data_IF_752641427883
#
_entry.id   IF_752641427883
#
_cell.length_a   1.000
_cell.length_b   1.000
_cell.length_c   1.000
_cell.angle_alpha   90.00
_cell.angle_beta   90.00
_cell.angle_gamma   90.00
#
_symmetry.space_group_name_H-M   'P 1'
#
loop_
_entity.id
_entity.type
_entity.pdbx_description
1 polymer ?
#
# COMPACT_ATOMS: atom_id res chain seq x y z
N UNK A 1 -26.55 -1.64 10.24
CA UNK A 1 -26.04 -1.46 9.40
C UNK A 1 -24.27 -1.32 9.38
N UNK A 2 -23.93 -0.01 9.54
CA UNK A 2 -23.02 0.70 9.29
C UNK A 2 -22.08 0.20 10.70
N UNK A 3 -22.59 0.20 11.94
CA UNK A 3 -22.00 -0.58 13.15
C UNK A 3 -21.45 -1.72 12.81
N UNK A 4 -21.88 -2.37 12.49
CA UNK A 4 -22.23 -3.78 12.13
C UNK A 4 -20.77 -4.36 11.05
N UNK A 5 -20.79 -3.41 10.07
CA UNK A 5 -19.45 -3.31 9.09
C UNK A 5 -18.49 -2.88 10.05
N UNK A 6 -18.52 -2.12 10.41
CA UNK A 6 -17.43 -1.25 11.39
C UNK A 6 -16.95 -2.40 12.34
N UNK A 7 -17.62 -3.17 12.84
CA UNK A 7 -16.90 -4.23 13.43
C UNK A 7 -16.58 -5.34 13.01
N UNK A 8 -17.16 -5.74 11.37
CA UNK A 8 -16.38 -6.67 10.78
C UNK A 8 -15.13 -6.37 10.05
N UNK A 9 -14.88 -5.04 9.78
CA UNK A 9 -13.82 -4.35 9.49
C UNK A 9 -12.60 -4.69 10.11
N UNK A 10 -12.95 -4.06 11.66
CA UNK A 10 -12.11 -4.28 12.67
C UNK A 10 -11.58 -5.73 12.90
N UNK A 11 -12.94 -6.92 12.89
CA UNK A 11 -11.90 -8.04 13.47
C UNK A 11 -11.01 -8.37 12.18
N UNK A 12 -11.75 -8.03 11.06
CA UNK A 12 -10.98 -8.45 9.54
C UNK A 12 -9.64 -8.02 9.43
N UNK A 13 -8.97 -6.76 10.15
CA UNK A 13 -7.84 -6.08 10.52
C UNK A 13 -7.27 -7.01 11.65
N UNK A 14 -7.47 -6.74 13.02
CA UNK A 14 -7.28 -7.85 14.06
C UNK A 14 -6.96 -8.89 13.72
N UNK A 15 -7.62 -9.52 12.36
CA UNK A 15 -7.25 -11.15 12.10
C UNK A 15 -6.01 -10.76 10.94
N UNK A 16 -5.99 -9.95 10.09
CA UNK A 16 -5.06 -9.68 9.11
C UNK A 16 -3.57 -9.57 9.80
N UNK A 17 -3.65 -8.86 11.16
CA UNK A 17 -2.67 -8.38 12.02
C UNK A 17 -1.79 -9.51 12.68
N UNK A 18 -2.96 -9.97 13.24
CA UNK A 18 -2.53 -11.39 13.88
C UNK A 18 -1.91 -13.07 13.35
N UNK A 19 -2.55 -12.82 12.04
CA UNK A 19 -2.10 -14.01 11.18
C UNK A 19 -0.99 -13.41 10.52
N UNK A 20 -0.26 -12.32 10.14
CA UNK A 20 0.72 -11.67 9.60
C UNK A 20 1.80 -11.92 11.28
N UNK A 21 1.59 -11.26 12.25
CA UNK A 21 2.54 -11.13 13.00
C UNK A 21 2.80 -13.04 13.63
N UNK A 22 1.50 -14.06 14.18
CA UNK A 22 2.00 -14.81 14.07
C UNK A 22 2.99 -15.84 13.32
N UNK A 23 2.87 -15.47 11.71
CA UNK A 23 3.78 -15.70 10.72
C UNK A 23 5.70 -15.32 11.31
N UNK A 24 5.38 -14.00 11.58
CA UNK A 24 6.83 -13.39 11.37
C UNK A 24 7.00 -13.73 13.24
N UNK A 25 6.43 -13.55 14.23
CA UNK A 25 6.89 -13.92 15.32
C UNK A 25 7.29 -15.73 15.78
N UNK A 26 6.52 -16.62 15.19
CA UNK A 26 6.65 -18.24 16.07
C UNK A 26 7.22 -18.60 14.30
N UNK A 27 7.24 -18.38 13.48
CA UNK A 27 7.40 -19.55 12.11
C UNK A 27 6.43 -20.44 12.00
N UNK A 28 5.66 -20.35 12.21
CA UNK A 28 4.82 -22.00 12.23
C UNK A 28 4.99 -23.17 11.55
N UNK A 29 5.28 -22.47 10.24
CA UNK A 29 5.71 -23.46 9.35
C UNK A 29 7.22 -24.47 9.15
N UNK A 30 7.71 -23.79 10.29
CA UNK A 30 9.24 -24.58 10.67
C UNK A 30 9.05 -25.20 11.66
N UNK A 31 8.40 -26.85 11.44
CA UNK A 31 8.45 -27.73 12.86
C UNK A 31 10.05 -27.68 13.16
N UNK A 32 10.20 -27.15 14.40
CA UNK A 32 11.39 -26.89 14.91
C UNK A 32 11.52 -28.33 15.90
N UNK A 33 12.32 -29.35 15.07
CA UNK A 33 12.20 -30.77 15.71
C UNK A 33 11.41 -31.62 16.20
N UNK A 34 10.10 -32.09 15.12
CA UNK A 34 9.66 -33.21 15.42
C UNK A 34 9.96 -34.39 14.04
N UNK A 35 10.87 -34.16 13.59
CA UNK A 35 11.61 -35.70 13.46
C UNK A 35 12.02 -36.65 14.07
N UNK A 36 11.85 -38.09 13.99
CA UNK A 36 12.40 -38.83 14.92
C UNK A 36 13.46 -37.98 15.66
N UNK A 37 13.49 -38.03 16.77
CA UNK A 37 14.82 -37.36 17.70
C UNK A 37 15.84 -38.06 17.96
N UNK A 38 16.63 -37.99 16.79
CA UNK A 38 18.43 -39.12 17.08
C UNK A 38 18.42 -38.96 18.65
N UNK A 39 18.11 -39.25 19.58
CA UNK A 39 18.56 -39.36 20.80
C UNK A 39 20.31 -40.41 20.87
N UNK A 40 20.66 -40.34 19.78
CA UNK A 40 22.46 -41.06 20.12
C UNK A 40 23.18 -39.63 19.57
N UNK A 41 22.70 -38.51 18.61
CA UNK A 41 23.05 -37.89 18.00
C UNK A 41 22.48 -36.17 18.85
N UNK A 42 22.35 -35.86 19.65
CA UNK A 42 21.63 -34.38 20.62
C UNK A 42 21.92 -33.07 19.97
N UNK A 43 23.86 -33.48 19.38
CA UNK A 43 24.29 -32.58 19.17
C UNK A 43 24.11 -31.99 17.39
N UNK A 44 23.49 -32.75 16.85
CA UNK A 44 23.27 -32.53 15.47
C UNK A 44 22.10 -31.86 15.54
N UNK A 45 21.27 -31.34 16.59
CA UNK A 45 19.87 -30.65 16.61
C UNK A 45 19.84 -29.33 17.21
N UNK A 46 19.68 -27.91 16.41
CA UNK A 46 19.87 -26.81 16.69
C UNK A 46 19.21 -26.50 17.64
N UNK A 47 18.09 -26.96 18.23
CA UNK A 47 17.15 -26.33 18.85
C UNK A 47 17.18 -26.67 20.40
N UNK A 48 18.13 -27.37 21.01
CA UNK A 48 18.22 -27.29 22.12
C UNK A 48 19.16 -26.61 22.71
N UNK A 49 19.37 -25.76 24.26
CA UNK A 49 20.68 -25.29 24.93
C UNK A 49 20.82 -26.20 26.28
N UNK A 50 22.34 -25.94 26.79
CA UNK A 50 22.29 -27.13 28.29
C UNK A 50 22.10 -26.05 28.67
N UNK A 51 20.86 -26.21 30.10
CA UNK A 51 20.63 -25.10 31.09
C UNK A 51 21.53 -24.77 31.50
N UNK A 52 22.75 -25.94 32.22
CA UNK A 52 23.81 -25.49 32.72
C UNK A 52 25.01 -26.29 31.97
N UNK A 53 26.34 -25.64 32.00
CA UNK A 53 27.22 -26.99 31.43
C UNK A 53 28.00 -27.52 32.72
N UNK A 54 27.60 -26.91 33.79
CA UNK A 54 28.49 -27.70 34.94
C UNK A 54 27.76 -28.64 35.26
N UNK A 55 25.95 -28.63 35.38
CA UNK A 55 25.44 -29.50 35.52
C UNK A 55 24.60 -30.22 34.66
N UNK A 56 25.40 -31.39 33.83
CA UNK A 56 24.24 -31.74 32.96
C UNK A 56 22.97 -32.39 32.97
N UNK A 57 22.61 -32.85 34.56
CA UNK A 57 21.22 -33.58 34.95
C UNK A 57 20.39 -32.39 35.01
N UNK A 58 20.76 -30.93 35.35
CA UNK A 58 19.87 -29.85 34.80
C UNK A 58 18.67 -30.15 33.58
N UNK A 59 19.37 -31.25 32.54
CA UNK A 59 19.20 -30.99 31.35
C UNK A 59 19.08 -30.02 30.41
N UNK A 60 18.48 -30.34 29.35
CA UNK A 60 18.19 -29.23 27.78
C UNK A 60 17.51 -28.21 28.24
N UNK A 61 17.11 -27.08 27.63
CA UNK A 61 16.37 -26.12 27.39
C UNK A 61 16.05 -25.75 26.00
N UNK A 62 14.88 -25.80 25.22
CA UNK A 62 14.52 -25.20 24.14
C UNK A 62 15.40 -24.00 23.49
N UNK A 63 16.51 -24.03 22.90
CA UNK A 63 17.34 -23.07 22.39
C UNK A 63 16.02 -22.24 21.27
N UNK A 64 15.93 -20.88 21.89
CA UNK A 64 15.27 -19.77 21.27
C UNK A 64 15.64 -19.99 19.78
N UNK A 65 14.98 -20.14 18.76
CA UNK A 65 15.23 -19.83 17.29
C UNK A 65 15.58 -18.64 17.05
N UNK A 66 16.78 -18.36 17.12
CA UNK A 66 17.80 -17.16 16.48
C UNK A 66 16.95 -16.39 15.35
N UNK A 67 15.62 -17.10 14.89
CA UNK A 67 14.73 -16.38 13.47
C UNK A 67 13.44 -16.17 14.08
N UNK A 68 12.87 -16.44 15.39
CA UNK A 68 12.15 -15.79 16.14
C UNK A 68 12.21 -14.43 16.59
N UNK A 69 11.36 -13.58 16.94
CA UNK A 69 11.32 -12.18 16.64
C UNK A 69 11.20 -12.13 18.58
N UNK A 70 12.25 -11.76 19.35
CA UNK A 70 12.08 -11.40 20.77
C UNK A 70 11.36 -10.46 21.46
N UNK A 71 11.07 -10.52 22.53
CA UNK A 71 10.32 -9.60 23.44
C UNK A 71 10.53 -8.50 23.12
N UNK A 72 10.97 -8.15 22.71
CA UNK A 72 11.24 -6.40 22.65
C UNK A 72 10.10 -5.91 21.16
N UNK A 73 10.77 -6.90 20.35
CA UNK A 73 10.31 -6.33 18.62
C UNK A 73 8.93 -6.73 18.87
N UNK A 74 8.01 -7.95 19.24
CA UNK A 74 6.82 -8.52 19.37
C UNK A 74 6.19 -7.35 20.18
N UNK A 75 6.79 -6.71 21.28
CA UNK A 75 6.27 -5.71 21.86
C UNK A 75 6.15 -4.38 21.35
N UNK A 76 6.97 -3.74 20.38
CA UNK A 76 6.84 -2.58 19.65
C UNK A 76 6.00 -2.50 18.52
N UNK A 77 6.00 -3.86 17.64
CA UNK A 77 4.94 -3.96 16.76
C UNK A 77 3.46 -3.98 17.04
N UNK A 78 3.24 -4.64 18.36
CA UNK A 78 2.31 -4.67 18.94
C UNK A 78 1.42 -2.92 19.42
N UNK A 79 2.38 -2.57 20.17
CA UNK A 79 2.36 -0.79 20.22
C UNK A 79 2.16 -0.05 19.09
N UNK A 80 2.92 0.07 18.32
CA UNK A 80 2.47 0.50 16.91
C UNK A 80 0.62 0.10 16.24
N UNK A 81 -0.03 -1.17 16.55
CA UNK A 81 -0.81 -1.58 16.33
C UNK A 81 -1.64 -1.47 16.90
N UNK A 82 -1.63 -0.92 18.14
CA UNK A 82 -2.56 -0.56 19.56
C UNK A 82 -2.80 1.01 19.22
N UNK A 83 -1.45 1.91 19.38
CA UNK A 83 -1.70 2.85 19.62
C UNK A 83 -1.41 4.24 18.47
N UNK A 84 -0.59 3.85 17.81
CA UNK A 84 -0.59 4.37 15.89
C UNK A 84 -1.85 5.22 15.39
N UNK A 85 -2.27 5.94 15.35
CA UNK A 85 -3.01 6.33 14.63
C UNK A 85 -3.55 6.31 13.20
N UNK A 86 -2.25 6.16 12.40
CA UNK A 86 -2.64 5.09 10.52
C UNK A 86 -2.97 4.04 11.22
N UNK A 87 -2.70 3.07 12.45
CA UNK A 87 -3.24 1.99 12.32
C UNK A 87 -4.54 1.73 13.01
N UNK A 88 -4.79 2.60 14.14
CA UNK A 88 -6.15 2.85 14.87
C UNK A 88 -7.29 2.98 14.44
N UNK A 89 -7.24 4.02 13.81
CA UNK A 89 -8.40 4.93 12.74
C UNK A 89 -8.42 4.26 11.86
N UNK A 90 -7.47 3.64 10.93
CA UNK A 90 -7.96 2.52 10.08
C UNK A 90 -8.53 1.43 10.17
N UNK A 91 -8.31 0.57 11.35
CA UNK A 91 -9.32 -0.61 11.82
C UNK A 91 -10.50 -0.34 11.67
N UNK A 92 -11.22 0.97 11.66
CA UNK A 92 -13.18 0.85 12.01
C UNK A 92 -13.13 1.64 10.62
N UNK A 93 -12.87 1.91 9.71
CA UNK A 93 -12.82 2.79 8.60
C UNK A 93 -13.54 2.22 7.28
N UNK A 94 -14.76 2.24 6.92
CA UNK A 94 -15.67 1.63 5.92
C UNK A 94 -14.89 2.49 4.79
N UNK A 95 -13.57 2.11 3.96
CA UNK A 95 -12.87 2.65 2.71
C UNK A 95 -12.47 1.27 2.54
N UNK A 96 -12.09 1.85 1.14
CA UNK A 96 -11.81 0.80 0.15
C UNK A 96 -9.85 0.46 0.33
N UNK A 97 -9.17 1.76 0.86
CA UNK A 97 -7.70 1.82 1.11
C UNK A 97 -7.72 0.93 2.44
N UNK A 98 -8.46 1.15 3.53
CA UNK A 98 -7.89 0.66 4.86
C UNK A 98 -7.64 -1.20 4.45
N UNK A 99 -9.34 -1.73 4.02
CA UNK A 99 -9.51 -3.01 3.39
C UNK A 99 -8.40 -3.44 2.65
N UNK A 100 -7.84 -2.56 1.40
CA UNK A 100 -6.55 -2.83 1.01
C UNK A 100 -5.51 -3.03 1.76
N UNK A 101 -5.27 -2.48 2.63
CA UNK A 101 -3.97 -2.03 3.65
C UNK A 101 -4.04 -3.40 4.35
N UNK A 102 -5.11 -3.94 5.39
CA UNK A 102 -5.08 -4.94 5.65
C UNK A 102 -5.04 -6.02 5.45
N UNK A 103 -5.72 -6.31 4.05
CA UNK A 103 -5.38 -7.41 3.31
C UNK A 103 -3.94 -7.64 2.47
N UNK A 104 -3.20 -6.34 2.05
CA UNK A 104 -1.83 -6.12 1.95
C UNK A 104 -1.10 -6.83 3.55
N UNK A 105 -0.97 -6.40 4.69
CA UNK A 105 -0.72 -7.01 5.59
C UNK A 105 -0.59 -8.26 5.49
N UNK A 106 -1.75 -9.20 5.38
CA UNK A 106 -2.07 -10.62 5.14
C UNK A 106 -1.41 -11.14 4.18
N UNK A 107 -1.57 -10.69 2.89
CA UNK A 107 -0.86 -11.10 1.61
C UNK A 107 0.60 -11.09 2.22
N UNK A 108 1.22 -9.59 2.85
CA UNK A 108 2.72 -9.65 2.95
C UNK A 108 3.47 -10.67 4.11
N UNK A 109 2.37 -11.14 5.07
CA UNK A 109 2.62 -12.49 5.82
C UNK A 109 2.48 -14.12 5.35
N UNK A 110 1.97 -13.95 4.41
CA UNK A 110 2.18 -15.49 3.64
C UNK A 110 3.33 -14.95 2.62
N UNK A 111 3.45 -13.78 2.19
CA UNK A 111 4.79 -13.77 0.97
C UNK A 111 5.94 -13.80 1.90
N UNK A 112 6.42 -13.62 3.19
CA UNK A 112 7.43 -13.85 4.03
C UNK A 112 7.27 -15.45 4.56
N UNK A 113 6.54 -15.83 4.95
CA UNK A 113 6.16 -17.62 4.27
C UNK A 113 7.18 -18.51 3.69
N UNK A 114 6.72 -17.76 2.06
CA UNK A 114 7.24 -17.66 1.20
C UNK A 114 9.05 -18.09 0.87
N UNK A 115 9.10 -16.96 1.70
CA UNK A 115 10.30 -16.80 1.47
C UNK A 115 11.39 -17.18 2.72
N UNK A 116 10.66 -17.62 3.77
CA UNK A 116 11.48 -18.22 4.68
C UNK A 116 11.52 -19.92 4.39
N UNK A 117 10.63 -20.42 3.60
CA UNK A 117 10.73 -21.64 2.89
C UNK A 117 11.50 -21.80 1.45
N UNK A 118 11.88 -20.98 1.35
CA UNK A 118 12.80 -21.48 0.08
C UNK A 118 14.26 -22.34 0.54
N UNK A 119 14.46 -23.13 -1.02
CA UNK A 119 15.21 -23.90 -0.79
C UNK A 119 16.36 -23.97 -0.12
N UNK A 120 17.31 -22.42 -0.04
CA UNK A 120 18.70 -22.51 0.20
C UNK A 120 18.15 -21.54 2.05
N UNK A 121 16.94 -21.37 2.14
CA UNK A 121 16.87 -20.94 3.82
C UNK A 121 16.28 -21.82 4.64
N UNK A 122 15.74 -22.99 4.08
CA UNK A 122 15.79 -24.55 4.42
C UNK A 122 15.76 -25.94 3.40
N UNK A 123 17.21 -26.64 3.41
CA UNK A 123 17.48 -27.17 2.55
C UNK A 123 16.82 -28.60 3.27
N UNK A 124 15.97 -28.90 1.73
CA UNK A 124 15.40 -30.14 1.82
C UNK A 124 16.22 -31.26 1.55
N UNK A 125 16.02 -32.30 2.28
CA UNK A 125 16.97 -33.77 2.08
C UNK A 125 16.78 -34.21 0.52
N UNK A 126 15.88 -33.73 -0.39
CA UNK A 126 16.52 -33.64 -1.98
C UNK A 126 16.09 -32.69 -2.79
N UNK A 127 16.11 -31.17 -2.19
CA UNK A 127 16.64 -29.97 -2.86
C UNK A 127 15.06 -29.43 -3.40
N UNK A 128 14.09 -29.95 -3.18
CA UNK A 128 12.88 -29.41 -3.33
C UNK A 128 12.44 -28.69 -2.50
N UNK A 129 11.45 -27.25 -2.68
CA UNK A 129 11.19 -26.11 -1.89
C UNK A 129 9.39 -26.99 -1.35
N UNK A 130 9.62 -26.29 0.10
CA UNK A 130 8.63 -26.99 1.24
C UNK A 130 7.17 -26.31 0.40
N UNK A 131 6.41 -27.64 0.43
CA UNK A 131 4.82 -26.98 -0.20
C UNK A 131 4.38 -26.21 0.51
N UNK A 132 3.72 -24.83 0.61
CA UNK A 132 2.69 -24.52 1.12
C UNK A 132 1.91 -24.89 1.88
N UNK A 133 1.14 -25.11 3.03
CA UNK A 133 0.07 -25.19 3.77
C UNK A 133 -1.01 -25.02 2.81
N UNK A 134 -2.04 -25.92 3.32
CA UNK A 134 -3.36 -25.21 2.18
C UNK A 134 -4.12 -24.41 3.08
N UNK A 135 -3.91 -23.99 3.94
CA UNK A 135 -4.50 -22.57 4.81
C UNK A 135 -3.64 -21.65 4.18
N UNK A 136 -2.43 -21.62 4.02
CA UNK A 136 -1.68 -20.22 3.79
C UNK A 136 -1.86 -20.04 1.96
N UNK A 137 -2.40 -21.43 1.46
CA UNK A 137 -2.72 -20.96 -0.35
C UNK A 137 -4.09 -20.31 -0.07
N UNK A 138 -4.82 -20.82 0.65
CA UNK A 138 -6.32 -20.32 0.79
C UNK A 138 -6.22 -18.65 1.29
N UNK A 139 -5.49 -18.61 2.52
CA UNK A 139 -5.26 -16.99 3.24
C UNK A 139 -4.52 -16.65 1.71
N UNK A 140 -3.36 -16.77 0.91
CA UNK A 140 -3.10 -16.22 0.11
C UNK A 140 -3.92 -15.79 -1.26
N UNK A 141 -4.63 -16.57 -1.71
CA UNK A 141 -6.20 -16.16 -2.36
C UNK A 141 -6.79 -15.34 -1.94
N UNK A 142 -7.21 -15.37 -0.84
CA UNK A 142 -8.30 -14.55 -0.03
C UNK A 142 -7.80 -13.13 0.25
N UNK A 143 -5.92 -13.07 0.31
CA UNK A 143 -5.92 -11.56 0.47
C UNK A 143 -5.76 -11.08 -1.04
N UNK A 144 -5.39 -11.97 -1.92
CA UNK A 144 -5.01 -11.02 -3.26
C UNK A 144 -6.80 -10.84 -3.74
N UNK A 145 -7.68 -11.63 -3.47
CA UNK A 145 -8.91 -11.40 -3.99
C UNK A 145 -9.61 -9.77 -3.46
N UNK A 146 -9.47 -10.21 -1.59
CA UNK A 146 -9.64 -8.71 -1.38
C UNK A 146 -9.03 -7.41 -1.56
N UNK A 147 -7.48 -7.61 -1.86
CA UNK A 147 -7.09 -6.67 -2.89
C UNK A 147 -7.55 -6.44 -4.27
N UNK A 148 -8.11 -7.23 -5.16
CA UNK A 148 -8.13 -6.79 -6.32
C UNK A 148 -9.61 -6.16 -6.40
N UNK A 149 -10.58 -6.78 -5.29
CA UNK A 149 -11.90 -5.63 -4.97
C UNK A 149 -11.56 -4.27 -4.67
N UNK A 150 -10.48 -4.09 -3.50
CA UNK A 150 -10.56 -3.10 -2.99
C UNK A 150 -9.59 -1.95 -4.21
N UNK A 151 -8.59 -2.02 -4.45
CA UNK A 151 -7.88 -1.26 -5.36
C UNK A 151 -7.83 -1.62 -6.59
N UNK A 152 -8.16 -0.69 -7.88
CA UNK A 152 -7.87 -0.79 -8.99
C UNK A 152 -6.15 -1.07 -9.32
N UNK A 153 -5.48 -0.49 -8.66
CA UNK A 153 -3.95 -0.72 -8.70
C UNK A 153 -3.84 -1.99 -8.73
N UNK A 154 -4.41 -2.91 -7.47
CA UNK A 154 -3.87 -3.67 -7.17
C UNK A 154 -3.01 -5.26 -7.73
N UNK A 155 -4.00 -5.44 -9.06
CA UNK A 155 -3.50 -6.25 -9.77
C UNK A 155 -2.05 -5.97 -10.60
N UNK A 156 -1.79 -4.63 -10.70
CA UNK A 156 -0.27 -4.19 -11.16
C UNK A 156 0.55 -4.98 -10.11
N UNK A 157 0.42 -4.73 -8.72
CA UNK A 157 1.29 -5.30 -7.75
C UNK A 157 1.60 -6.61 -7.85
N UNK A 158 0.33 -7.75 -7.95
CA UNK A 158 0.08 -9.11 -7.95
C UNK A 158 0.78 -9.13 -9.07
N UNK A 159 0.43 -9.03 -10.58
CA UNK A 159 1.26 -9.50 -11.52
C UNK A 159 2.71 -8.92 -11.55
N UNK A 160 3.39 -8.08 -11.06
CA UNK A 160 4.54 -7.61 -11.40
C UNK A 160 5.37 -8.69 -10.15
N UNK A 161 4.40 -8.78 -8.62
CA UNK A 161 4.92 -10.27 -8.10
C UNK A 161 4.62 -11.45 -8.16
N UNK A 162 3.77 -11.63 -9.42
CA UNK A 162 3.88 -13.24 -9.81
C UNK A 162 4.81 -13.45 -10.75
N UNK A 163 5.44 -12.28 -11.32
CA UNK A 163 6.40 -12.54 -12.24
C UNK A 163 7.66 -12.06 -11.71
N UNK A 164 7.91 -11.59 -10.67
CA UNK A 164 9.72 -11.28 -9.72
C UNK A 164 9.36 -12.74 -9.44
N UNK A 165 8.49 -13.54 -8.72
CA UNK A 165 8.23 -14.97 -8.22
C UNK A 165 8.42 -16.15 -8.87
N UNK A 166 7.86 -15.78 -9.90
CA UNK A 166 8.42 -16.80 -11.71
C UNK A 166 10.01 -16.64 -11.59
N UNK A 167 10.95 -15.52 -11.33
CA UNK A 167 11.86 -15.48 -11.71
C UNK A 167 12.84 -16.26 -10.72
N UNK A 168 12.67 -15.96 -9.17
CA UNK A 168 13.38 -15.74 -8.25
C UNK A 168 12.65 -17.42 -7.82
N UNK A 169 11.70 -18.35 -7.41
CA UNK A 169 11.00 -18.97 -7.09
C UNK A 169 10.35 -20.30 -7.91
N UNK A 170 11.22 -20.34 -9.36
CA UNK A 170 10.30 -21.01 -10.54
C UNK A 170 9.82 -22.49 -10.42
N UNK A 171 10.29 -22.91 -9.15
CA UNK A 171 10.01 -24.64 -8.02
C UNK A 171 8.47 -24.46 -8.05
N UNK A 172 8.17 -23.71 -7.69
CA UNK A 172 6.88 -22.97 -7.04
C UNK A 172 6.04 -22.58 -8.22
N UNK A 173 5.80 -22.73 -9.32
CA UNK A 173 5.27 -21.68 -10.44
C UNK A 173 3.53 -22.10 -10.50
N UNK A 174 2.87 -23.30 -9.82
CA UNK A 174 1.79 -23.74 -9.78
C UNK A 174 1.13 -22.81 -8.65
N UNK A 175 1.95 -22.48 -7.67
CA UNK A 175 1.46 -21.94 -6.36
C UNK A 175 0.90 -20.29 -6.81
N UNK A 176 1.91 -19.80 -7.37
CA UNK A 176 1.52 -18.74 -7.72
C UNK A 176 1.07 -18.59 -8.96
N UNK A 177 0.94 -19.43 -9.87
CA UNK A 177 -0.31 -19.22 -11.10
C UNK A 177 -1.82 -19.41 -10.35
N UNK A 178 -1.71 -19.99 -9.32
CA UNK A 178 -3.37 -20.23 -8.44
C UNK A 178 -3.52 -19.23 -7.49
N UNK A 179 -2.47 -18.84 -6.68
CA UNK A 179 -3.00 -17.35 -5.71
C UNK A 179 -2.64 -16.39 -5.95
N UNK A 180 -2.02 -15.90 -7.30
CA UNK A 180 -1.72 -14.49 -7.49
C UNK A 180 -2.30 -14.33 -9.38
N UNK A 181 -2.00 -15.03 -9.82
CA UNK A 181 -2.61 -14.86 -11.12
C UNK A 181 -4.17 -15.25 -12.08
N UNK A 182 -4.13 -16.38 -11.34
CA UNK A 182 -5.64 -16.96 -11.38
C UNK A 182 -7.13 -15.97 -10.79
N UNK A 183 -6.97 -15.45 -9.47
CA UNK A 183 -7.72 -14.50 -8.93
C UNK A 183 -7.54 -13.44 -9.84
N UNK A 184 -6.37 -12.58 -10.13
CA UNK A 184 -6.36 -11.22 -10.65
C UNK A 184 -7.06 -11.75 -12.42
N UNK A 185 -6.73 -13.06 -12.81
CA UNK A 185 -7.78 -13.17 -14.44
C UNK A 185 -9.52 -13.17 -14.18
N UNK A 186 -9.89 -13.36 -13.17
CA UNK A 186 -11.08 -13.95 -12.67
C UNK A 186 -11.66 -13.03 -12.02
N UNK A 187 -10.78 -12.10 -11.52
CA UNK A 187 -11.80 -10.99 -11.12
C UNK A 187 -11.38 -9.32 -11.85
N UNK A 188 -10.12 -9.07 -12.33
CA UNK A 188 -10.20 -7.88 -12.83
C UNK A 188 -10.46 -8.36 -14.90
N UNK A 189 -10.63 -9.41 -14.99
CA UNK A 189 -10.44 -9.74 -16.43
C UNK A 189 -12.61 -9.97 -16.20
N UNK A 190 -12.84 -10.76 -15.44
CA UNK A 190 -14.04 -10.55 -15.03
C UNK A 190 -14.84 -8.97 -15.21
N UNK A 191 -13.85 -7.97 -14.50
CA UNK A 191 -14.82 -6.30 -14.38
C UNK A 191 -14.70 -6.12 -15.53
N UNK A 192 -13.10 -6.35 -16.50
CA UNK A 192 -13.21 -5.60 -17.68
C UNK A 192 -14.62 -6.46 -18.69
N UNK A 193 -14.26 -7.30 -19.02
CA UNK A 193 -15.71 -8.09 -19.72
C UNK A 193 -17.08 -7.76 -19.75
N UNK A 194 -17.52 -7.76 -18.26
CA UNK A 194 -18.43 -7.16 -18.15
C UNK A 194 -18.97 -5.69 -18.06
N UNK A 195 -17.32 -4.95 -18.51
CA UNK A 195 -17.99 -3.02 -18.69
C UNK A 195 -17.49 -3.18 -20.31
N UNK A 196 -16.87 -4.44 -20.91
CA UNK A 196 -17.06 -4.07 -22.37
C UNK A 196 -18.78 -4.67 -22.99
N UNK A 197 -18.96 -5.30 -21.82
CA UNK A 197 -20.70 -6.08 -21.96
C UNK A 197 -21.84 -4.86 -21.83
N UNK A 198 -21.65 -3.68 -21.38
CA UNK A 198 -22.49 -2.76 -20.75
C UNK A 198 -23.18 -2.51 -19.51
N UNK A 199 -22.42 -4.25 -18.84
CA UNK A 199 -23.04 -4.29 -17.60
C UNK A 199 -22.42 -3.52 -16.43
N UNK A 200 -21.37 -3.42 -16.60
CA UNK A 200 -21.04 -2.24 -15.42
C UNK A 200 -20.27 -1.15 -16.42
N UNK A 201 -20.59 0.22 -15.79
CA UNK A 201 -20.00 1.16 -15.98
C UNK A 201 -18.64 1.52 -16.05
N UNK A 202 -17.76 1.89 -17.11
CA UNK A 202 -16.62 1.90 -16.93
C UNK A 202 -16.51 3.61 -16.55
N UNK A 203 -15.24 3.48 -15.64
CA UNK A 203 -14.95 4.73 -14.64
C UNK A 203 -14.41 5.49 -16.08
N UNK A 204 -14.36 6.78 -15.90
CA UNK A 204 -13.74 7.70 -16.66
C UNK A 204 -12.16 7.95 -16.88
N UNK A 205 -11.62 8.19 -18.22
CA UNK A 205 -9.95 7.57 -18.25
C UNK A 205 -9.83 8.96 -17.55
N UNK A 206 -10.34 10.32 -17.38
CA UNK A 206 -9.55 10.83 -16.88
C UNK A 206 -8.84 10.92 -15.08
N UNK A 207 -9.57 9.75 -14.89
CA UNK A 207 -9.02 9.24 -13.13
C UNK A 207 -7.69 9.08 -13.15
N UNK A 208 -7.24 8.46 -13.87
CA UNK A 208 -5.98 7.95 -14.35
C UNK A 208 -5.18 8.64 -14.32
N UNK A 209 -5.05 10.24 -14.97
CA UNK A 209 -4.07 10.80 -15.53
C UNK A 209 -4.30 12.30 -14.82
N UNK A 210 -3.43 12.36 -12.95
CA UNK A 210 -2.98 13.33 -12.28
C UNK A 210 -2.42 14.24 -12.03
N UNK A 211 -1.29 13.49 -12.98
CA UNK A 211 0.22 13.64 -13.16
C UNK A 211 0.22 14.86 -14.17
N UNK A 212 -0.73 14.03 -16.02
CA UNK A 212 -0.41 14.83 -17.26
C UNK A 212 -1.28 16.28 -16.53
N UNK A 213 -2.40 16.03 -15.67
CA UNK A 213 -3.14 17.24 -15.43
C UNK A 213 -2.74 18.33 -14.33
N UNK A 214 -1.46 18.11 -13.39
CA UNK A 214 -0.66 18.70 -12.88
C UNK A 214 -0.04 19.23 -13.65
N UNK A 215 0.78 19.19 -14.62
CA UNK A 215 1.95 19.42 -15.56
C UNK A 215 1.23 20.64 -16.32
N UNK A 216 -0.14 20.31 -17.09
CA UNK A 216 -0.67 21.28 -18.01
C UNK A 216 -1.39 22.01 -17.00
N UNK A 217 -1.84 21.82 -15.92
CA UNK A 217 -2.40 22.78 -15.07
C UNK A 217 -1.01 24.05 -14.49
N UNK A 218 -0.04 23.18 -13.81
CA UNK A 218 1.32 23.88 -13.92
C UNK A 218 1.59 25.14 -14.54
N UNK A 219 1.84 24.35 -15.66
CA UNK A 219 2.18 25.31 -17.28
C UNK A 219 1.70 26.46 -17.41
N UNK A 220 -0.34 25.92 -17.34
CA UNK A 220 -1.20 27.15 -17.22
C UNK A 220 -1.41 28.50 -16.56
N UNK A 221 -0.25 28.02 -15.76
CA UNK A 221 -0.53 29.00 -14.58
C UNK A 221 0.50 29.89 -14.71
N UNK A 222 1.89 29.30 -14.64
CA UNK A 222 2.56 30.26 -14.67
C UNK A 222 3.92 30.64 -16.25
N UNK A 223 3.01 29.70 -17.34
CA UNK A 223 3.98 30.01 -18.10
C UNK A 223 2.58 29.76 -19.70
N UNK A 224 0.84 30.72 -19.21
CA UNK A 224 0.36 30.51 -20.22
C UNK A 224 0.50 30.48 -21.65
N UNK A 225 1.79 31.42 -22.32
CA UNK A 225 2.27 31.40 -23.42
C UNK A 225 3.16 30.60 -24.00
N UNK A 226 3.63 29.73 -23.31
CA UNK A 226 4.66 28.72 -23.13
C UNK A 226 4.15 27.58 -23.71
N UNK A 227 2.49 27.43 -23.93
CA UNK A 227 1.47 26.57 -24.67
C UNK A 227 1.60 26.18 -25.63
N UNK A 228 2.32 25.49 -26.54
CA UNK A 228 1.99 25.17 -27.98
C UNK A 228 0.81 25.77 -28.74
N UNK A 229 0.76 26.71 -30.05
CA UNK A 229 -0.64 26.37 -30.46
C UNK A 229 -1.47 25.33 -30.10
N UNK A 230 -0.65 24.30 -31.32
CA UNK A 230 -1.14 23.25 -31.87
C UNK A 230 -1.77 22.23 -30.44
N UNK A 231 -0.98 22.30 -29.33
CA UNK A 231 -1.08 21.48 -28.33
C UNK A 231 -2.61 22.12 -27.53
N UNK A 232 -2.99 23.64 -27.87
CA UNK A 232 -3.72 24.49 -26.79
C UNK A 232 -5.09 24.09 -27.70
N UNK A 233 -4.53 24.28 -29.29
CA UNK A 233 -6.03 23.64 -29.79
C UNK A 233 -6.77 22.34 -29.85
N UNK A 234 -5.33 21.20 -29.66
CA UNK A 234 -6.10 19.95 -28.92
C UNK A 234 -6.54 20.14 -27.42
N UNK A 235 -6.43 20.65 -26.69
CA UNK A 235 -6.88 20.84 -25.31
C UNK A 235 -8.03 21.32 -25.14
N UNK A 236 -8.45 22.55 -25.89
CA UNK A 236 -9.57 23.03 -25.90
C UNK A 236 -10.40 22.41 -25.87
N UNK A 237 -11.06 21.24 -26.47
CA UNK A 237 -11.76 20.86 -26.82
C UNK A 237 -12.33 19.20 -25.57
N UNK A 238 -10.85 19.54 -24.60
CA UNK A 238 -11.32 18.57 -23.60
C UNK A 238 -11.35 19.50 -22.25
N UNK A 239 -10.48 20.80 -21.71
CA UNK A 239 -10.42 21.54 -21.18
C UNK A 239 -10.52 22.89 -20.93
N UNK A 240 -11.18 23.56 -19.84
CA UNK A 240 -10.64 25.16 -20.05
C UNK A 240 -9.37 25.56 -19.33
N UNK A 241 -8.38 25.43 -20.33
CA UNK A 241 -6.77 25.67 -19.29
C UNK A 241 -7.22 27.21 -18.74
N UNK A 242 -7.58 28.43 -18.85
CA UNK A 242 -7.77 29.06 -17.71
C UNK A 242 -8.28 29.30 -16.67
N UNK A 243 -9.08 27.94 -16.44
CA UNK A 243 -9.69 27.30 -15.14
C UNK A 243 -9.41 26.59 -14.84
N UNK A 244 -8.54 25.85 -15.55
CA UNK A 244 -7.82 24.41 -14.83
C UNK A 244 -6.21 25.49 -14.33
N UNK A 245 -5.66 26.46 -14.86
CA UNK A 245 -4.90 27.29 -13.98
C UNK A 245 -5.22 27.89 -12.81
N UNK A 246 -6.66 28.47 -12.86
CA UNK A 246 -6.89 28.94 -11.73
C UNK A 246 -6.99 27.63 -10.43
N UNK A 247 -7.47 26.85 -10.85
CA UNK A 247 -7.60 26.02 -9.74
C UNK A 247 -6.78 24.91 -9.69
N UNK A 248 -5.35 24.66 -9.99
CA UNK A 248 -4.41 24.28 -10.12
C UNK A 248 -4.01 24.28 -8.26
N UNK A 249 -3.85 23.35 -7.85
CA UNK A 249 -3.68 23.07 -6.47
C UNK A 249 -2.35 22.43 -6.24
N UNK A 250 -1.38 22.47 -5.78
CA UNK A 250 0.06 21.44 -5.95
C UNK A 250 -0.11 20.05 -5.02
N UNK A 251 -0.88 19.93 -4.13
CA UNK A 251 -1.00 18.80 -3.75
C UNK A 251 -2.40 17.59 -3.91
N UNK A 252 -3.63 18.36 -5.07
CA UNK A 252 -4.39 17.40 -5.03
C UNK A 252 -4.80 17.81 -6.54
N UNK A 253 -4.92 16.70 -7.91
CA UNK A 253 -5.04 16.88 -8.93
C UNK A 253 -6.81 17.06 -9.21
N UNK A 254 -6.98 16.87 -8.02
CA UNK A 254 -8.95 16.91 -8.14
C UNK A 254 -9.97 18.09 -7.98
N UNK A 255 -9.27 19.14 -7.73
CA UNK A 255 -9.77 20.36 -8.10
C UNK A 255 -9.79 20.71 -10.20
N UNK A 256 -8.64 19.77 -10.85
CA UNK A 256 -8.25 20.58 -11.81
C UNK A 256 -8.92 19.13 -12.98
N UNK A 257 -9.77 18.04 -12.14
CA UNK A 257 -10.18 17.66 -12.77
C UNK A 257 -11.91 17.75 -12.71
N UNK A 258 -12.40 18.99 -12.05
CA UNK A 258 -13.58 19.33 -11.69
C UNK A 258 -14.45 19.05 -12.98
N UNK A 259 -15.54 18.56 -12.82
CA UNK A 259 -16.93 18.26 -13.66
C UNK A 259 -17.51 19.22 -13.37
N UNK A 260 -17.89 20.09 -12.25
CA UNK A 260 -18.55 21.18 -11.70
C UNK A 260 -19.86 20.60 -10.94
N UNK A 261 -19.95 18.86 -10.32
CA UNK A 261 -20.97 18.76 -9.22
C UNK A 261 -20.96 19.36 -7.88
N UNK A 262 -19.51 19.47 -7.88
CA UNK A 262 -19.45 20.78 -6.13
C UNK A 262 -19.18 22.23 -6.77
N UNK A 263 -19.47 23.03 -5.97
CA UNK A 263 -19.25 24.43 -6.43
C UNK A 263 -18.05 25.10 -7.23
N UNK A 264 -17.01 24.53 -7.58
CA UNK A 264 -15.89 24.27 -8.05
C UNK A 264 -16.11 24.91 -9.57
N UNK A 265 -15.53 25.52 -10.06
CA UNK A 265 -14.99 25.49 -11.39
C UNK A 265 -14.75 24.30 -12.69
N UNK A 266 -15.30 24.36 -14.20
CA UNK A 266 -15.59 23.42 -14.65
C UNK A 266 -14.80 23.64 -15.36
N UNK A 267 -13.03 22.88 -15.42
CA UNK A 267 -11.80 22.55 -15.59
C UNK A 267 -12.19 21.47 -17.19
N UNK A 268 -13.01 20.83 -17.02
CA UNK A 268 -12.92 19.11 -17.64
C UNK A 268 -14.62 19.14 -18.14
N UNK A 269 -13.38 19.26 -19.29
CA UNK A 269 -15.52 19.35 -20.54
C UNK A 269 -16.09 17.73 -20.32
N UNK A 270 -16.50 17.29 -19.41
CA UNK A 270 -17.16 16.20 -19.07
C UNK A 270 -18.13 15.71 -19.89
N UNK A 271 -19.25 16.49 -20.47
CA UNK A 271 -20.74 16.13 -20.72
C UNK A 271 -20.38 16.21 -22.46
N UNK A 272 -19.42 17.30 -22.81
CA UNK A 272 -19.38 17.12 -24.17
C UNK A 272 -18.27 16.45 -24.75
N UNK A 273 -16.90 16.21 -24.52
CA UNK A 273 -15.49 15.51 -24.84
C UNK A 273 -16.13 14.02 -25.07
N UNK A 274 -15.55 13.53 -26.80
CA UNK A 274 -15.69 12.38 -27.25
C UNK A 274 -14.41 11.59 -26.88
N UNK A 275 -14.66 10.44 -27.51
CA UNK A 275 -12.93 9.41 -26.69
C UNK A 275 -12.76 9.82 -28.26
N UNK A 276 -12.70 10.55 -29.34
CA UNK A 276 -12.13 10.76 -30.40
C UNK A 276 -11.11 12.50 -30.15
N UNK A 277 -11.90 13.05 -28.96
CA UNK A 277 -11.13 14.33 -28.22
C UNK A 277 -9.78 13.60 -27.38
N UNK A 278 -10.02 12.86 -27.00
CA UNK A 278 -9.45 11.98 -25.93
C UNK A 278 -8.07 11.71 -26.44
N UNK A 279 -7.71 11.30 -27.50
CA UNK A 279 -7.12 10.77 -28.20
C UNK A 279 -6.17 11.91 -28.70
N UNK A 280 -5.88 12.43 -28.75
CA UNK A 280 -4.56 13.68 -28.99
C UNK A 280 -4.03 14.20 -27.87
N UNK A 281 -5.04 13.76 -26.87
CA UNK A 281 -4.20 14.39 -25.41
C UNK A 281 -3.02 13.88 -25.01
N UNK A 282 -2.69 12.78 -24.89
CA UNK A 282 -0.89 12.66 -24.82
C UNK A 282 0.02 13.15 -25.24
N UNK A 283 -0.63 13.56 -26.97
CA UNK A 283 0.22 14.32 -27.74
C UNK A 283 0.60 15.99 -27.49
N UNK A 284 -0.84 16.54 -27.17
CA UNK A 284 -0.86 17.62 -26.59
C UNK A 284 0.00 17.94 -24.98
N UNK A 285 0.14 16.87 -24.11
CA UNK A 285 0.85 16.79 -23.04
C UNK A 285 2.31 16.80 -23.02
N UNK A 286 2.18 15.52 -24.19
CA UNK A 286 3.85 16.02 -24.67
C UNK A 286 4.54 17.22 -25.37
N UNK A 287 3.73 17.87 -26.16
CA UNK A 287 4.10 19.06 -26.57
C UNK A 287 4.35 19.82 -25.57
N UNK A 288 3.47 20.15 -24.42
CA UNK A 288 3.88 21.13 -23.26
C UNK A 288 4.45 21.07 -22.52
N UNK A 289 5.15 19.60 -21.98
CA UNK A 289 6.00 19.08 -21.40
C UNK A 289 7.59 19.60 -22.22
N UNK A 290 7.63 18.87 -23.29
CA UNK A 290 8.41 19.37 -24.31
C UNK A 290 8.72 21.16 -23.90
N UNK A 291 7.50 21.56 -24.20
CA UNK A 291 7.88 23.42 -24.42
C UNK A 291 8.27 24.09 -23.10
N UNK A 292 8.29 23.19 -21.56
CA UNK A 292 8.07 23.09 -20.37
C UNK A 292 8.62 22.11 -19.65
N UNK A 293 9.71 22.02 -19.94
CA UNK A 293 10.23 20.63 -19.01
C UNK A 293 10.30 20.92 -17.30
N UNK A 294 10.97 21.84 -16.94
CA UNK A 294 11.00 22.77 -15.66
C UNK A 294 10.03 22.84 -15.00
N UNK A 295 8.80 23.76 -15.93
CA UNK A 295 7.94 23.12 -14.89
C UNK A 295 6.81 22.36 -14.57
N UNK A 296 6.68 21.07 -15.86
CA UNK A 296 6.66 20.21 -15.89
C UNK A 296 7.60 18.87 -14.71
N UNK A 297 8.83 18.63 -14.41
CA UNK A 297 9.33 18.35 -13.62
C UNK A 297 9.11 18.95 -12.31
N UNK A 298 8.86 20.18 -12.06
CA UNK A 298 8.37 20.66 -10.85
C UNK A 298 6.98 20.08 -10.62
N UNK A 299 6.25 20.17 -11.71
CA UNK A 299 4.27 19.84 -11.20
C UNK A 299 4.99 18.45 -10.77
N UNK A 300 5.56 17.16 -12.05
CA UNK A 300 5.77 16.09 -11.24
C UNK A 300 6.00 16.33 -9.83
N UNK A 301 7.56 16.68 -9.20
CA UNK A 301 8.35 16.76 -7.75
C UNK A 301 6.97 17.34 -6.90
N UNK A 302 6.55 18.13 -7.13
CA UNK A 302 5.18 18.64 -6.14
C UNK A 302 4.27 18.31 -5.84
N UNK A 303 3.46 17.04 -6.80
CA UNK A 303 2.69 16.42 -6.66
C UNK A 303 2.57 15.04 -5.86
N UNK A 304 3.93 14.60 -5.47
CA UNK A 304 4.92 13.70 -4.62
C UNK A 304 5.56 13.38 -3.61
N UNK A 305 6.45 14.49 -3.23
CA UNK A 305 7.58 14.63 -2.87
C UNK A 305 7.26 15.02 -1.00
N UNK A 306 5.75 15.11 -0.73
CA UNK A 306 5.84 14.76 0.57
C UNK A 306 5.42 13.22 1.44
N UNK A 307 5.36 12.56 0.64
CA UNK A 307 5.27 11.11 0.29
C UNK A 307 6.55 10.27 0.74
N UNK A 308 7.60 11.31 0.94
CA UNK A 308 9.50 10.93 0.64
C UNK A 308 10.18 11.93 1.41
N UNK A 309 9.55 13.06 2.28
CA UNK A 309 9.45 13.97 3.20
C UNK A 309 9.03 13.71 4.56
N UNK A 310 9.87 12.89 5.44
CA UNK A 310 9.31 12.60 6.79
C UNK A 310 9.50 14.04 7.81
N UNK A 311 9.49 15.26 7.05
CA UNK A 311 9.15 16.45 7.71
C UNK A 311 8.30 17.05 7.27
N UNK A 312 7.65 17.10 6.30
CA UNK A 312 6.27 17.23 5.60
C UNK A 312 4.86 16.62 6.54
N UNK A 313 4.38 17.75 6.67
CA UNK A 313 2.86 17.40 7.46
C UNK A 313 1.66 16.70 6.33
N UNK A 314 1.26 15.79 6.26
CA UNK A 314 0.55 15.51 5.64
C UNK A 314 -0.83 16.24 5.45
N UNK A 315 -1.13 16.15 3.95
CA UNK A 315 -2.08 17.12 3.23
C UNK A 315 -3.38 16.82 4.11
N UNK A 316 -3.27 14.82 3.73
CA UNK A 316 -4.81 14.63 4.33
C UNK A 316 -3.89 13.60 5.51
N UNK A 317 -4.32 14.37 6.85
CA UNK A 317 -3.91 12.98 7.52
C UNK A 317 -5.08 12.01 7.59
N UNK A 318 -4.64 10.95 9.08
CA UNK A 318 -5.54 9.81 9.49
C UNK A 318 -6.22 9.67 9.93
N UNK A 319 -7.03 11.31 11.07
CA UNK A 319 -8.11 12.00 11.50
C UNK A 319 -9.50 11.85 10.69
N UNK A 320 -8.74 12.19 9.60
CA UNK A 320 -9.74 12.10 8.24
C UNK A 320 -10.62 11.12 8.48
N UNK A 321 -10.29 9.54 9.00
CA UNK A 321 -10.83 8.16 9.33
C UNK A 321 -12.09 8.56 10.40
N UNK A 322 -11.72 9.43 11.27
CA UNK A 322 -12.51 9.77 12.35
C UNK A 322 -13.43 10.85 12.13
N UNK A 323 -12.78 11.99 11.52
CA UNK A 323 -13.68 13.26 11.67
C UNK A 323 -13.33 13.84 9.86
N UNK A 324 -14.42 13.95 9.03
CA UNK A 324 -13.84 14.76 7.61
C UNK A 324 -15.41 15.26 7.60
N UNK A 325 -15.57 15.91 6.25
CA UNK A 325 -16.90 17.09 6.09
C UNK A 325 -17.91 15.59 5.56
N UNK A 326 -17.79 14.56 5.20
CA UNK A 326 -18.58 13.78 4.47
C UNK A 326 -19.52 13.51 6.24
N UNK A 327 -18.69 13.19 7.48
CA UNK A 327 -19.27 12.86 8.97
C UNK A 327 -20.04 13.96 9.45
N UNK A 328 -19.22 15.28 9.05
CA UNK A 328 -19.89 16.45 9.19
C UNK A 328 -20.87 17.23 8.72
N UNK A 329 -20.79 17.16 7.32
CA UNK A 329 -21.85 17.99 6.70
C UNK A 329 -22.79 17.43 5.70
N UNK A 330 -22.36 15.73 5.26
CA UNK A 330 -22.79 15.61 4.49
C UNK A 330 -23.84 14.24 5.29
N UNK A 331 -24.25 14.14 5.83
CA UNK A 331 -25.13 13.31 7.01
C UNK A 331 -25.98 13.73 7.86
N UNK A 332 -27.43 13.48 7.57
CA UNK A 332 -28.41 14.03 8.78
C UNK A 332 -28.13 13.39 9.99
N UNK A 333 -27.22 12.37 10.57
CA UNK A 333 -27.33 12.14 11.95
C UNK A 333 -25.74 11.60 12.63
N UNK A 334 -25.12 11.18 11.56
CA UNK A 334 -23.56 10.67 11.81
C UNK A 334 -23.07 11.79 12.63
N UNK A 335 -23.07 13.09 11.92
CA UNK A 335 -22.66 14.40 12.38
C UNK A 335 -23.20 14.72 14.13
N UNK A 336 -24.03 14.49 14.70
CA UNK A 336 -24.48 14.62 15.86
C UNK A 336 -23.93 13.32 16.74
N UNK A 337 -23.76 12.06 16.22
CA UNK A 337 -23.34 10.78 17.10
C UNK A 337 -21.80 11.05 17.44
N UNK A 338 -21.55 11.19 18.88
CA UNK A 338 -20.27 11.39 19.54
C UNK A 338 -18.94 12.15 19.35
N UNK A 339 -20.06 13.43 18.09
CA UNK A 339 -19.03 14.91 17.64
C UNK A 339 -18.38 14.89 18.85
N UNK A 340 -18.31 15.43 20.26
CA UNK A 340 -17.43 16.13 20.61
C UNK A 340 -16.20 15.25 21.17
N UNK A 341 -16.20 13.68 21.06
CA UNK A 341 -15.75 12.19 21.41
C UNK A 341 -14.63 12.31 19.86
N UNK A 342 -15.34 11.95 18.75
CA UNK A 342 -14.51 12.48 17.53
C UNK A 342 -13.78 13.65 17.41
N UNK A 343 -13.94 14.60 17.76
CA UNK A 343 -13.34 15.63 17.35
C UNK A 343 -12.48 16.00 18.40
N UNK A 344 -12.15 15.54 19.96
CA UNK A 344 -10.78 15.20 20.77
C UNK A 344 -9.84 14.21 20.59
N UNK A 345 -10.77 13.15 20.01
CA UNK A 345 -9.60 12.26 19.00
C UNK A 345 -9.32 12.78 18.03
N UNK A 346 -9.62 13.25 17.60
CA UNK A 346 -9.30 14.09 15.85
C UNK A 346 -8.20 15.00 16.20
N UNK A 347 -8.79 15.96 17.20
CA UNK A 347 -7.43 17.16 17.82
C UNK A 347 -6.43 16.20 18.28
N UNK A 348 -6.55 15.33 19.28
CA UNK A 348 -5.50 14.62 20.23
C UNK A 348 -4.26 13.96 18.98
N UNK A 349 -4.86 13.50 17.83
CA UNK A 349 -3.73 12.78 17.13
C UNK A 349 -3.28 13.81 16.31
N UNK A 350 -4.34 15.00 15.61
CA UNK A 350 -3.40 15.58 14.94
C UNK A 350 -2.00 17.04 16.03
N UNK A 351 -2.93 16.82 17.27
CA UNK A 351 -1.70 17.53 18.19
C UNK A 351 -0.67 16.97 18.48
N UNK A 352 -0.51 15.26 17.95
CA UNK A 352 0.91 14.65 18.28
C UNK A 352 1.39 14.58 17.01
N UNK A 353 0.81 14.78 15.99
CA UNK A 353 1.57 14.57 14.41
C UNK A 353 2.54 16.12 14.59
N UNK A 354 2.00 16.60 15.05
CA UNK A 354 2.50 18.45 15.29
C UNK A 354 3.58 18.37 16.40
N UNK A 355 3.74 17.09 16.72
CA UNK A 355 4.55 17.57 17.72
C UNK A 355 6.37 17.02 16.92
N UNK A 356 7.48 18.22 16.61
CA UNK A 356 8.69 18.21 16.22
C UNK A 356 9.28 16.97 16.29
N UNK A 357 9.44 15.98 15.60
CA UNK A 357 10.68 14.56 15.44
C UNK A 357 9.68 13.20 16.44
N UNK A 358 9.08 13.85 17.30
CA UNK A 358 8.02 12.83 18.17
C UNK A 358 6.66 12.27 17.53
N UNK A 359 6.53 13.02 16.55
CA UNK A 359 5.06 13.17 15.96
C UNK A 359 5.31 12.52 14.44
N UNK A 360 6.94 11.93 13.97
CA UNK A 360 6.91 11.51 13.19
C UNK A 360 6.08 10.12 12.66
N UNK A 361 6.36 9.53 14.31
CA UNK A 361 5.75 7.97 13.99
C UNK A 361 4.37 7.92 14.20
N UNK A 362 3.60 9.10 13.77
CA UNK A 362 2.41 8.94 13.35
C UNK A 362 1.92 9.20 11.85
N UNK A 363 3.18 9.39 11.21
CA UNK A 363 3.08 9.77 9.69
C UNK A 363 3.49 8.85 8.95
N UNK A 364 2.41 8.51 8.01
CA UNK A 364 2.92 7.23 6.63
C UNK A 364 4.25 7.59 5.97
N UNK A 365 4.99 9.04 5.75
CA UNK A 365 5.99 9.15 5.22
C UNK A 365 7.27 8.95 6.05
N UNK A 366 7.25 8.81 7.26
CA UNK A 366 8.63 8.07 7.79
C UNK A 366 8.79 6.65 7.64
N UNK A 367 7.55 5.81 7.67
CA UNK A 367 7.68 4.35 6.86
C UNK A 367 8.22 4.57 6.29
N UNK A 368 7.60 5.33 4.96
CA UNK A 368 8.00 5.30 3.95
C UNK A 368 9.68 5.20 3.56
N UNK A 369 10.31 6.35 4.09
CA UNK A 369 11.54 7.04 4.35
C UNK A 369 12.42 5.71 4.76
N UNK A 370 11.79 5.06 5.99
CA UNK A 370 12.36 3.98 6.82
C UNK A 370 12.62 2.45 5.69
N UNK A 371 11.41 2.39 4.84
CA UNK A 371 11.74 1.21 4.00
C UNK A 371 12.09 1.66 2.83
N UNK A 372 12.76 3.25 2.81
CA UNK A 372 13.75 2.86 1.47
C UNK A 372 14.81 2.81 2.17
N UNK A 373 15.66 3.34 2.88
CA UNK A 373 16.42 3.33 3.54
C UNK A 373 16.60 1.89 4.12
N UNK A 374 15.93 0.92 4.48
CA UNK A 374 16.07 -0.31 4.63
C UNK A 374 16.78 -0.86 3.13
N UNK A 375 15.36 -0.84 2.18
CA UNK A 375 16.09 -1.26 0.79
C UNK A 375 17.40 -0.58 0.42
N UNK A 376 18.10 0.55 0.02
CA UNK A 376 19.13 1.00 0.04
C UNK A 376 20.21 0.36 0.61
N UNK A 377 19.78 0.16 2.05
CA UNK A 377 21.08 -0.84 2.62
C UNK A 377 21.27 -2.43 2.21
N UNK A 378 19.88 -2.89 1.77
CA UNK A 378 19.99 -4.55 1.20
C UNK A 378 20.47 -4.18 -0.33
N UNK A 379 20.63 -3.35 -0.88
CA UNK A 379 21.47 -2.87 -2.04
C UNK A 379 22.98 -2.89 -1.96
N UNK A 380 23.13 -2.32 -0.78
CA UNK A 380 24.28 -2.06 -0.18
C UNK A 380 25.16 -3.25 -0.10
N UNK A 381 24.54 -4.14 0.64
CA UNK A 381 25.28 -5.42 1.20
C UNK A 381 24.64 -6.60 0.60
N UNK A 382 24.28 -5.76 -0.92
CA UNK A 382 23.97 -7.70 -1.71
C UNK A 382 23.19 -8.41 -2.05
N UNK A 383 22.38 -7.81 -0.55
CA UNK A 383 20.72 -9.03 -0.37
C UNK A 383 20.02 -8.67 -1.49
N UNK A 384 20.04 -8.88 -2.40
CA UNK A 384 18.89 -9.20 -4.01
C UNK A 384 18.20 -10.08 -3.86
N UNK A 385 18.33 -11.20 -3.06
CA UNK A 385 17.01 -11.84 -2.37
C UNK A 385 16.20 -11.60 -1.65
N UNK A 386 16.71 -10.56 -0.66
CA UNK A 386 15.98 -9.84 0.40
C UNK A 386 15.24 -8.39 0.19
N UNK A 387 15.93 -7.95 -0.83
CA UNK A 387 15.03 -6.94 -1.93
C UNK A 387 14.35 -7.43 -2.41
N UNK A 388 14.32 -8.22 -3.36
CA UNK A 388 12.78 -8.97 -4.18
C UNK A 388 12.08 -9.34 -3.51
N UNK A 389 11.99 -9.60 -1.93
CA UNK A 389 10.69 -9.76 -1.39
C UNK A 389 10.12 -8.34 -1.26
N UNK A 390 11.11 -7.63 -0.40
CA UNK A 390 10.59 -5.66 -0.41
C UNK A 390 9.99 -5.22 -1.98
N UNK A 391 10.54 -6.09 -2.75
CA UNK A 391 10.24 -5.38 -4.11
C UNK A 391 8.52 -4.81 -4.21
N UNK A 392 7.56 -5.74 -4.03
CA UNK A 392 6.38 -5.64 -3.62
C UNK A 392 5.90 -3.55 -2.64
N UNK A 393 6.97 -3.18 -2.20
CA UNK A 393 6.47 -2.06 -1.22
C UNK A 393 6.79 -0.82 -2.27
N UNK A 394 8.04 -1.48 -3.24
CA UNK A 394 8.65 -0.31 -4.08
C UNK A 394 7.78 0.03 -5.49
N UNK A 395 6.74 -1.05 -5.26
CA UNK A 395 5.97 -1.19 -6.36
C UNK A 395 4.31 0.19 -6.34
N UNK A 396 4.08 0.07 -4.39
CA UNK A 396 3.19 0.59 -3.36
C UNK A 396 3.66 2.26 -3.51
N UNK A 397 4.92 2.32 -3.46
CA UNK A 397 5.73 3.63 -3.68
C UNK A 397 5.59 4.28 -5.14
N UNK A 398 5.58 3.60 -6.32
CA UNK A 398 5.33 3.80 -7.62
C UNK A 398 4.11 4.53 -7.73
N UNK A 399 2.88 3.48 -7.39
CA UNK A 399 1.17 3.53 -7.41
C UNK A 399 1.42 4.98 -6.47
N UNK A 400 2.06 5.11 -4.97
CA UNK A 400 1.91 6.71 -4.46
C UNK A 400 2.02 7.60 -5.32
N UNK A 401 3.29 7.50 -6.08
CA UNK A 401 3.72 8.66 -6.87
C UNK A 401 2.91 9.34 -7.83
N UNK A 402 2.24 8.22 -8.26
CA UNK A 402 0.67 8.51 -9.23
C UNK A 402 -0.48 9.05 -8.82
N UNK A 403 -0.56 8.73 -7.68
CA UNK A 403 -1.27 9.29 -6.71
C UNK A 403 -1.55 10.67 -6.95
N UNK A 404 -3.57 11.13 -7.01
CA UNK A 404 -4.10 12.52 -7.33
C UNK A 404 -3.72 13.17 -6.30
N UNK A 405 -3.29 12.93 -5.19
CA UNK A 405 -3.16 13.54 -4.24
C UNK A 405 -1.66 13.84 -3.30
N UNK A 406 -0.68 14.69 -3.69
CA UNK A 406 0.21 14.14 -2.22
C UNK A 406 0.25 13.94 -1.03
N UNK A 407 1.09 13.68 -0.58
CA UNK A 407 1.11 13.19 0.76
C UNK A 407 -0.22 12.75 1.77
N UNK A 408 -1.34 11.99 0.99
CA UNK A 408 -2.17 11.67 1.62
C UNK A 408 -2.22 10.17 2.31
N UNK A 409 -1.98 10.32 3.98
CA UNK A 409 -1.31 9.02 4.10
C UNK A 409 -2.86 7.78 3.94
N UNK A 410 -3.87 7.72 3.66
CA UNK A 410 -4.04 6.57 3.36
C UNK A 410 -3.62 5.58 2.12
N UNK A 411 -2.66 6.38 1.40
CA UNK A 411 -2.08 5.34 0.15
C UNK A 411 -0.50 4.98 0.90
N UNK A 412 -0.32 5.65 1.87
CA UNK A 412 0.70 4.99 2.77
C UNK A 412 0.74 4.14 3.72
N UNK A 413 -0.51 3.83 4.37
CA UNK A 413 -1.08 2.24 5.13
C UNK A 413 0.08 1.32 5.08
N UNK A 414 -0.34 0.46 3.50
CA UNK A 414 0.09 -0.75 3.53
C UNK A 414 1.55 -0.72 4.16
N UNK A 415 2.67 0.24 3.59
CA UNK A 415 4.29 0.37 4.03
C UNK A 415 4.10 0.64 5.23
N UNK A 416 3.44 1.03 6.40
CA UNK A 416 3.20 1.60 7.36
C UNK A 416 2.83 0.49 8.18
N UNK A 417 1.87 -0.52 7.84
CA UNK A 417 1.46 -1.56 8.40
C UNK A 417 2.48 -2.78 8.56
N UNK A 418 3.22 -2.55 7.27
CA UNK A 418 4.44 -3.97 7.16
C UNK A 418 5.45 -3.53 7.19
N UNK A 419 5.88 -2.52 8.11
CA UNK A 419 7.15 -1.77 8.02
C UNK A 419 7.84 -2.18 9.23
N UNK A 420 6.85 -2.75 10.31
CA UNK A 420 7.47 -3.70 11.85
C UNK A 420 7.85 -4.96 11.73
N UNK A 421 7.58 -5.50 10.45
CA UNK A 421 7.85 -6.73 9.54
C UNK A 421 8.87 -6.94 8.74
N UNK A 422 9.84 -5.72 8.45
CA UNK A 422 11.05 -5.85 7.33
C UNK A 422 12.08 -6.01 8.38
#
# INVERSE_FOLDING_TARGET
GIVVLAVLQWLFAAFCCAATANRFFNLPWRRLGVGTFDFSHPERHDCWNMRDFAHPEAGVVPRPSRLRAGAKTRLAIILFFMVCPLAVFSTISLTKSPLFAFAFVWWFGVWYELHMTHIKAMPTINGKPVRLRKRSIAAFIIASSVMLISAKYAWYIIVFAFLLALCNDRKRWKTYLVTLLLPTVLIHGGIVALTNTGAIIGGDPIESRGIQLQQIARVAKYNPQGIPKDARKKLDKVFNLDQMAESYFQQDADPVKSSGIQSKKVSYKWRTVTAADMKDFNKAWLEIVKANPVIALDAFFAECFGYFNVTDLPYVSMDYYVNNDYVQEDNDWIHSYNHDWRDRVAGFAKGWGNIPVLGWVTHGNLYVTLTLLIGAAEVILRRWRSLSWHLPLLLLMGVMITSPANNFERHMLPVAFVFGFL
#
